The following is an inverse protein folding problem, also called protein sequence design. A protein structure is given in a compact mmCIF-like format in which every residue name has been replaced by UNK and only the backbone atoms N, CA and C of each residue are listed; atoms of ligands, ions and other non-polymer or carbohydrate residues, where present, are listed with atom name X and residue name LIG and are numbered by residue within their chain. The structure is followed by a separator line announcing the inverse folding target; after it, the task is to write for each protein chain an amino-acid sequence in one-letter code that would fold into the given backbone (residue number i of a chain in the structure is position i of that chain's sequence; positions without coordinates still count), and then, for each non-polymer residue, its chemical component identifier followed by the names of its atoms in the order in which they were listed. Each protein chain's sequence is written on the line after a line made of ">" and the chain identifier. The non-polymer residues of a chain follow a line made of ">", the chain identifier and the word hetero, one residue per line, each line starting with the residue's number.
data_IF_540669736359
#
_entry.id   IF_540669736359
#
_cell.length_a   1.000
_cell.length_b   1.000
_cell.length_c   1.000
_cell.angle_alpha   90.00
_cell.angle_beta   90.00
_cell.angle_gamma   90.00
#
_symmetry.space_group_name_H-M   'P 1'
#
loop_
_entity.id
_entity.type
_entity.pdbx_description
1 polymer ?
#
# COMPACT_ATOMS: atom_id res chain seq x y z
N UNK A 1 -2.33 -12.33 14.25
CA UNK A 1 -3.50 -10.93 14.80
C UNK A 1 -4.18 -10.88 14.27
N UNK A 2 -4.32 -11.23 12.84
CA UNK A 2 -5.74 -10.44 12.40
C UNK A 2 -7.14 -11.10 12.69
N UNK A 3 -7.04 -12.62 13.61
CA UNK A 3 -8.61 -12.67 13.71
C UNK A 3 -9.07 -12.07 14.68
N UNK A 4 -8.26 -11.60 15.91
CA UNK A 4 -8.97 -10.96 16.95
C UNK A 4 -9.77 -9.74 16.31
N UNK A 5 -9.93 -8.75 15.52
CA UNK A 5 -11.00 -7.75 15.12
C UNK A 5 -12.08 -8.59 14.50
N UNK A 6 -12.13 -9.45 13.55
CA UNK A 6 -13.02 -10.31 12.72
C UNK A 6 -13.89 -11.02 14.37
N UNK A 7 -13.38 -11.44 15.09
CA UNK A 7 -13.96 -12.08 16.39
C UNK A 7 -14.37 -11.03 17.26
N UNK A 8 -14.13 -10.00 17.25
CA UNK A 8 -14.90 -8.33 18.08
C UNK A 8 -15.49 -7.95 17.08
N UNK A 9 -15.88 -7.96 15.84
CA UNK A 9 -16.71 -7.61 14.82
C UNK A 9 -18.11 -9.00 14.81
N UNK A 10 -17.51 -10.10 15.19
CA UNK A 10 -18.87 -11.02 15.57
C UNK A 10 -19.57 -10.42 16.93
N UNK A 11 -18.76 -10.43 17.41
CA UNK A 11 -19.59 -10.27 19.18
C UNK A 11 -19.91 -9.25 18.97
N UNK A 12 -19.62 -8.00 18.51
CA UNK A 12 -20.34 -6.88 18.42
C UNK A 12 -22.06 -6.61 17.47
N UNK A 13 -21.55 -7.44 16.37
CA UNK A 13 -23.00 -7.89 15.42
C UNK A 13 -23.78 -8.09 16.33
N UNK A 14 -23.52 -9.62 16.72
CA UNK A 14 -24.52 -10.64 18.02
C UNK A 14 -25.32 -9.69 18.66
N UNK A 15 -24.08 -8.79 19.45
CA UNK A 15 -25.12 -7.65 20.71
C UNK A 15 -25.97 -6.67 19.96
N UNK A 16 -25.79 -6.16 18.97
CA UNK A 16 -26.36 -5.15 18.42
C UNK A 16 -28.10 -5.78 17.75
N UNK A 17 -28.05 -7.35 17.23
CA UNK A 17 -29.16 -8.16 16.85
C UNK A 17 -29.73 -8.60 18.22
N UNK A 18 -29.41 -8.52 19.24
CA UNK A 18 -29.81 -9.62 20.46
C UNK A 18 -30.48 -7.88 20.63
N UNK A 19 -29.66 -6.75 21.47
CA UNK A 19 -30.43 -5.55 21.54
C UNK A 19 -31.36 -4.91 21.22
N UNK A 20 -31.69 -5.28 19.64
CA UNK A 20 -32.30 -4.80 18.73
C UNK A 20 -33.48 -5.60 18.69
N UNK A 21 -33.28 -6.68 18.98
CA UNK A 21 -35.01 -7.86 19.36
C UNK A 21 -35.45 -7.89 20.54
N UNK A 22 -34.42 -7.21 21.58
CA UNK A 22 -34.72 -6.82 23.13
C UNK A 22 -35.72 -5.25 23.19
N UNK A 23 -35.34 -4.40 22.09
CA UNK A 23 -35.96 -3.21 22.42
C UNK A 23 -36.70 -2.68 21.34
N UNK A 24 -37.83 -3.57 21.14
CA UNK A 24 -39.01 -2.50 20.27
C UNK A 24 -39.54 -2.02 20.30
N UNK A 25 -39.53 -0.85 21.43
CA UNK A 25 -40.25 0.33 22.21
C UNK A 25 -39.65 1.30 20.40
N UNK A 26 -41.10 2.21 20.26
CA UNK A 26 -40.62 3.14 19.70
C UNK A 26 -39.88 4.49 20.07
N UNK A 27 -38.59 4.63 19.73
CA UNK A 27 -38.20 6.02 20.32
C UNK A 27 -38.07 7.03 19.07
N UNK A 28 -38.64 8.51 19.42
CA UNK A 28 -38.19 9.56 18.83
C UNK A 28 -36.86 10.28 18.77
N UNK A 29 -36.81 9.65 16.78
CA UNK A 29 -35.36 10.24 16.44
C UNK A 29 -35.71 11.62 15.63
N UNK A 30 -34.39 12.61 15.86
CA UNK A 30 -35.01 13.74 15.05
C UNK A 30 -33.48 13.43 13.83
N UNK A 31 -33.82 13.41 12.79
CA UNK A 31 -32.59 13.34 11.88
C UNK A 31 -32.78 14.34 10.97
N UNK A 32 -31.88 15.28 10.47
CA UNK A 32 -31.72 16.42 10.01
C UNK A 32 -33.21 17.60 9.56
N UNK A 33 -33.63 17.45 10.97
CA UNK A 33 -34.78 18.19 10.74
C UNK A 33 -36.29 17.65 10.74
N UNK A 34 -36.19 16.11 10.11
CA UNK A 34 -37.29 15.28 10.11
C UNK A 34 -37.28 14.54 11.77
N UNK A 35 -38.63 14.37 12.13
CA UNK A 35 -38.63 13.66 13.15
C UNK A 35 -39.64 11.86 12.87
N UNK A 36 -38.43 11.05 13.26
CA UNK A 36 -39.51 9.81 12.82
C UNK A 36 -39.87 8.66 13.96
N UNK A 37 -40.30 8.03 14.14
CA UNK A 37 -40.80 7.08 14.69
C UNK A 37 -40.32 5.60 14.82
N UNK A 38 -39.17 5.31 15.37
CA UNK A 38 -38.91 3.84 14.86
C UNK A 38 -38.32 3.13 16.34
N UNK A 39 -38.33 1.91 16.17
CA UNK A 39 -37.73 1.33 17.08
C UNK A 39 -35.92 1.14 17.07
N UNK A 40 -35.90 1.51 18.68
CA UNK A 40 -34.30 1.68 18.79
C UNK A 40 -33.51 0.71 18.90
N UNK A 41 -33.89 -1.04 18.50
CA UNK A 41 -33.43 -1.53 17.77
C UNK A 41 -33.26 -1.46 16.40
N UNK A 42 -34.07 -1.00 15.86
CA UNK A 42 -34.13 -0.70 13.97
C UNK A 42 -33.17 0.61 13.89
N UNK A 43 -33.47 1.84 14.48
CA UNK A 43 -32.53 2.16 14.63
C UNK A 43 -30.94 2.29 14.86
N UNK A 44 -30.70 1.51 16.07
CA UNK A 44 -29.62 1.48 16.09
C UNK A 44 -28.60 0.16 15.11
N UNK A 45 -29.11 -0.40 14.93
CA UNK A 45 -28.68 -1.57 13.40
C UNK A 45 -28.45 -0.67 12.09
N UNK A 46 -29.21 0.08 11.71
CA UNK A 46 -29.29 1.00 10.89
C UNK A 46 -27.81 1.80 10.79
N UNK A 47 -27.60 2.54 11.92
CA UNK A 47 -26.42 3.23 11.85
C UNK A 47 -25.63 2.40 12.02
N UNK A 48 -25.19 1.38 12.89
CA UNK A 48 -23.99 0.15 12.66
C UNK A 48 -23.69 -0.08 11.14
N UNK A 49 -25.24 -0.47 10.73
CA UNK A 49 -24.92 -1.02 9.13
C UNK A 49 -23.95 0.18 8.12
N UNK A 50 -24.56 1.58 8.62
CA UNK A 50 -24.19 2.60 7.93
C UNK A 50 -22.94 2.87 8.38
N UNK A 51 -22.06 2.47 9.21
CA UNK A 51 -20.88 2.89 10.37
C UNK A 51 -19.78 2.01 9.80
N UNK A 52 -20.52 0.63 9.30
CA UNK A 52 -19.54 -1.02 8.35
C UNK A 52 -19.52 -0.39 7.05
N UNK A 53 -20.70 0.27 6.57
CA UNK A 53 -19.98 1.04 5.07
C UNK A 53 -19.21 1.73 4.84
N UNK A 54 -19.32 2.50 5.76
CA UNK A 54 -18.32 3.77 5.65
C UNK A 54 -16.58 3.37 5.81
N UNK A 55 -16.46 2.28 6.54
CA UNK A 55 -15.15 2.06 7.08
C UNK A 55 -14.84 0.90 6.43
N UNK A 56 -15.88 0.22 5.55
CA UNK A 56 -15.56 -0.81 4.38
C UNK A 56 -15.26 0.47 3.05
N UNK A 57 -15.58 1.45 2.93
CA UNK A 57 -15.10 2.39 1.81
C UNK A 57 -13.90 3.03 2.08
N UNK A 58 -13.58 3.22 3.37
CA UNK A 58 -12.62 3.98 4.03
C UNK A 58 -11.26 2.78 3.52
N UNK A 59 -11.52 1.22 4.19
CA UNK A 59 -10.75 0.03 3.86
C UNK A 59 -10.54 -0.13 2.35
N UNK A 60 -11.52 -0.03 1.49
CA UNK A 60 -11.27 0.06 -0.04
C UNK A 60 -10.08 0.88 -0.33
N UNK A 61 -10.27 2.28 -0.06
CA UNK A 61 -9.59 3.51 -0.72
C UNK A 61 -7.41 3.14 -0.31
N UNK A 62 -7.81 2.56 0.96
CA UNK A 62 -6.71 2.52 1.31
C UNK A 62 -5.80 1.05 0.93
N UNK A 63 -6.57 0.02 0.86
CA UNK A 63 -6.41 -1.31 0.15
C UNK A 63 -5.40 -0.77 -1.33
N UNK A 64 -6.48 -0.21 -1.69
CA UNK A 64 -5.79 0.68 -3.46
C UNK A 64 -4.60 2.09 -3.37
N UNK A 65 -4.54 2.85 -2.17
CA UNK A 65 -3.19 3.22 -1.77
C UNK A 65 -1.74 2.08 -1.93
N UNK A 66 -2.03 1.04 -1.13
CA UNK A 66 -1.42 0.31 -1.19
C UNK A 66 -0.88 -0.59 -2.18
N UNK A 67 -1.42 -0.94 -3.10
CA UNK A 67 -1.43 -1.30 -4.51
C UNK A 67 -0.72 -0.83 -4.81
N UNK A 68 -0.96 0.83 -5.55
CA UNK A 68 -0.09 1.56 -5.89
C UNK A 68 1.10 1.41 -5.97
N UNK A 69 1.06 1.96 -4.44
CA UNK A 69 2.64 1.72 -3.94
C UNK A 69 3.50 0.78 -4.17
N UNK A 70 3.03 -0.11 -3.75
CA UNK A 70 3.97 -2.29 -4.37
C UNK A 70 4.34 -1.59 -5.73
N UNK A 71 3.48 -1.45 -7.01
CA UNK A 71 3.81 -2.02 -8.00
C UNK A 71 4.66 -0.33 -8.41
N UNK A 72 4.78 0.95 -7.43
CA UNK A 72 5.71 1.87 -7.46
C UNK A 72 7.34 1.91 -7.25
N UNK A 73 7.47 0.84 -6.22
CA UNK A 73 8.62 0.40 -5.65
C UNK A 73 8.69 -0.73 -6.56
N UNK A 74 8.45 -1.66 -6.61
CA UNK A 74 8.99 -3.11 -7.98
C UNK A 74 9.40 -2.13 -9.44
N UNK A 75 8.72 -0.91 -9.99
CA UNK A 75 9.12 -0.26 -10.65
C UNK A 75 10.35 0.58 -10.70
N UNK A 76 10.67 1.14 -9.24
CA UNK A 76 12.01 2.27 -8.88
C UNK A 76 13.10 0.60 -8.90
N UNK A 77 12.79 -0.22 -8.53
CA UNK A 77 13.47 -1.85 -7.96
C UNK A 77 14.18 -2.51 -9.45
N UNK A 78 13.22 -1.79 -10.48
CA UNK A 78 13.33 -2.39 -11.78
C UNK A 78 14.20 -1.21 -12.71
N UNK A 79 14.49 0.11 -12.06
CA UNK A 79 15.05 0.96 -12.73
C UNK A 79 16.27 1.41 -12.48
N UNK A 80 16.58 0.69 -10.62
CA UNK A 80 17.70 0.85 -9.70
C UNK A 80 18.25 -0.56 -10.64
N UNK A 81 17.92 -1.57 -10.81
CA UNK A 81 18.83 -2.68 -11.38
C UNK A 81 19.42 -2.35 -12.65
N UNK A 82 18.79 -1.59 -13.80
CA UNK A 82 18.84 -1.67 -14.81
C UNK A 82 20.12 -0.45 -14.89
N UNK A 83 19.96 0.46 -14.03
CA UNK A 83 21.38 1.44 -14.16
C UNK A 83 22.20 1.00 -13.50
N UNK A 84 21.99 0.02 -12.62
CA UNK A 84 23.84 -0.50 -11.82
C UNK A 84 24.40 -1.38 -12.96
N UNK A 85 23.24 -1.99 -13.91
CA UNK A 85 23.98 -2.77 -15.21
C UNK A 85 24.50 -2.30 -16.00
N UNK A 86 23.87 -1.15 -16.24
CA UNK A 86 24.34 0.24 -17.45
C UNK A 86 25.54 1.10 -16.77
N UNK A 87 25.58 1.31 -15.39
CA UNK A 87 26.90 2.20 -15.12
C UNK A 87 27.87 0.78 -14.53
N UNK A 88 28.03 -0.60 -14.73
CA UNK A 88 28.70 -1.52 -14.51
C UNK A 88 29.46 -1.90 -16.40
N UNK A 89 28.45 -1.53 -16.94
CA UNK A 89 28.79 -1.61 -18.45
C UNK A 89 29.91 -0.54 -18.86
N UNK A 90 29.33 0.58 -18.61
CA UNK A 90 30.08 1.91 -18.67
C UNK A 90 31.62 2.08 -18.06
N UNK A 91 31.56 0.79 -16.51
CA UNK A 91 32.35 1.26 -16.08
C UNK A 91 33.81 0.43 -16.84
N UNK A 92 33.19 -0.50 -17.35
CA UNK A 92 33.95 -2.00 -17.61
C UNK A 92 34.60 -1.09 -19.36
N UNK A 93 33.78 -0.31 -20.00
CA UNK A 93 34.30 0.14 -21.31
C UNK A 93 35.45 1.38 -20.61
N UNK A 94 35.42 2.29 -19.72
CA UNK A 94 36.58 3.10 -19.61
C UNK A 94 37.62 2.53 -19.49
N UNK A 95 37.56 1.23 -18.48
CA UNK A 95 38.84 0.35 -17.99
C UNK A 95 39.17 0.24 -19.12
N UNK A 96 38.74 -0.73 -19.87
CA UNK A 96 39.02 -1.08 -21.37
C UNK A 96 39.75 0.02 -22.29
N UNK A 97 39.60 1.41 -22.45
CA UNK A 97 40.07 2.38 -22.96
C UNK A 97 41.16 2.68 -22.41
N UNK A 98 40.99 2.71 -21.11
CA UNK A 98 42.31 2.86 -20.08
C UNK A 98 43.56 1.87 -20.34
N UNK A 99 43.18 0.27 -20.59
CA UNK A 99 44.14 -0.49 -21.03
C UNK A 99 44.66 -0.23 -22.18
N UNK A 100 43.68 0.13 -22.93
CA UNK A 100 44.39 0.17 -24.36
C UNK A 100 45.57 1.55 -24.59
N UNK A 101 44.87 2.42 -23.54
CA UNK A 101 45.86 3.98 -23.49
C UNK A 101 47.36 3.16 -23.04
N UNK A 102 46.79 2.21 -21.74
CA UNK A 102 48.24 2.05 -21.20
C UNK A 102 49.48 1.32 -22.20
N UNK A 103 48.32 0.50 -22.59
CA UNK A 103 49.25 -0.83 -23.96
C UNK A 103 49.67 0.11 -24.90
N UNK A 104 49.51 1.07 -25.46
CA UNK A 104 49.85 1.99 -26.57
C UNK A 104 51.37 2.67 -25.92
N UNK A 105 51.18 3.40 -24.85
CA UNK A 105 51.92 3.96 -23.96
C UNK A 105 53.31 3.37 -23.64
N UNK A 106 52.73 1.73 -22.95
CA UNK A 106 54.50 0.72 -22.92
C UNK A 106 54.98 0.55 -23.92
N UNK A 107 54.33 -0.23 -25.09
CA UNK A 107 54.69 -0.72 -26.25
C UNK A 107 55.81 0.94 -27.00
N UNK A 108 54.93 2.11 -26.93
CA UNK A 108 55.70 3.17 -27.30
C UNK A 108 57.15 3.49 -26.24
N UNK A 109 57.05 3.50 -25.02
CA UNK A 109 58.23 3.49 -23.62
C UNK A 109 59.21 2.41 -24.27
N UNK A 110 58.54 0.96 -24.59
CA UNK A 110 59.79 -0.34 -24.77
C UNK A 110 60.52 0.25 -26.25
N UNK A 111 59.69 0.79 -27.11
CA UNK A 111 60.48 1.02 -28.39
C UNK A 111 61.53 1.70 -28.33
N UNK A 112 61.46 2.81 -27.34
CA UNK A 112 62.24 4.12 -26.95
C UNK A 112 63.43 3.68 -26.16
N UNK A 113 63.51 2.06 -25.79
CA UNK A 113 64.77 1.79 -24.43
C UNK A 113 65.54 0.82 -25.20
N UNK A 114 64.57 0.36 -26.50
CA UNK A 114 65.66 -0.73 -27.29
C UNK A 114 66.43 0.32 -28.10
N UNK A 115 66.05 1.87 -28.51
CA UNK A 115 67.57 2.45 -28.83
C UNK A 115 68.18 2.93 -28.04
#
# INVERSE_FOLDING_TARGET
>A
MQKIPLVLNLILTIFVLVFAFQNPEPAALHLFGAGFSLPLGISLTAFYILGALATFSLWSIKARKESVSRVTEEKWQKQDQKLEVEIQSDYVKQLEAKIETLDTALKAALARKKT
#
